data_IF_417769913411
#
_entry.id   IF_417769913411
#
_cell.length_a   1.000
_cell.length_b   1.000
_cell.length_c   1.000
_cell.angle_alpha   90.00
_cell.angle_beta   90.00
_cell.angle_gamma   90.00
#
_symmetry.space_group_name_H-M   'P 1'
#
loop_
_entity.id
_entity.type
_entity.pdbx_description
1 polymer ?
#
# COMPACT_ATOMS: atom_id res chain seq x y z
N UNK A 1 -7.78 -4.66 12.61
CA UNK A 1 -8.20 -3.31 13.29
C UNK A 1 -9.39 -2.80 13.08
N UNK A 2 -10.48 -2.22 13.50
CA UNK A 2 -11.56 -1.81 13.30
C UNK A 2 -11.79 -0.02 13.56
N UNK A 3 -11.75 1.11 12.88
CA UNK A 3 -11.62 2.04 13.19
C UNK A 3 -13.45 2.84 13.91
N UNK A 4 -13.83 3.76 14.42
CA UNK A 4 -14.44 4.31 14.83
C UNK A 4 -15.79 4.20 14.32
N UNK A 5 -15.83 4.52 13.40
CA UNK A 5 -16.36 4.18 12.06
C UNK A 5 -17.36 3.40 11.07
N UNK A 6 -16.63 2.17 11.68
CA UNK A 6 -16.33 0.78 11.25
C UNK A 6 -15.51 0.30 10.05
N UNK A 7 -14.96 1.34 9.96
CA UNK A 7 -13.99 0.86 8.64
C UNK A 7 -12.75 0.09 9.20
N UNK A 8 -12.45 -1.06 8.55
CA UNK A 8 -11.40 -2.01 8.98
C UNK A 8 -10.43 -1.98 8.10
N UNK A 9 -9.41 -2.02 9.04
CA UNK A 9 -7.61 -1.74 8.60
C UNK A 9 -6.87 -3.20 8.73
N UNK A 10 -6.00 -3.33 7.79
CA UNK A 10 -4.91 -4.41 8.04
C UNK A 10 -3.58 -3.75 7.78
N UNK A 11 -2.81 -3.63 8.57
CA UNK A 11 -1.51 -3.22 8.80
C UNK A 11 -0.46 -4.16 8.10
N UNK A 12 0.53 -4.46 7.31
CA UNK A 12 1.45 -4.71 6.98
C UNK A 12 2.59 -4.51 7.99
N UNK A 13 3.51 -5.18 7.60
CA UNK A 13 5.25 -5.11 8.84
C UNK A 13 5.60 -3.69 8.50
N UNK A 14 6.08 -3.17 9.69
CA UNK A 14 6.78 -1.70 9.94
C UNK A 14 5.73 -0.61 9.36
N UNK A 15 4.43 -0.99 9.65
CA UNK A 15 3.71 0.07 9.23
C UNK A 15 3.27 0.89 10.64
N UNK A 16 2.97 2.39 10.45
CA UNK A 16 2.57 3.02 10.97
C UNK A 16 1.28 3.66 11.02
N UNK A 17 -0.19 3.59 11.77
CA UNK A 17 -1.58 4.18 11.45
C UNK A 17 -1.40 5.56 12.74
N UNK A 18 -1.63 6.70 12.32
CA UNK A 18 -2.26 7.42 13.45
C UNK A 18 -3.77 7.78 12.45
N UNK A 19 -4.58 7.94 13.36
CA UNK A 19 -5.91 8.33 13.39
C UNK A 19 -6.64 9.16 14.93
N UNK A 20 -7.43 9.88 14.64
CA UNK A 20 -7.89 10.20 15.84
C UNK A 20 -9.11 9.25 16.14
N UNK A 21 -9.49 8.96 17.63
CA UNK A 21 -10.41 8.24 18.21
C UNK A 21 -11.41 8.37 18.00
N UNK A 22 -12.08 9.89 17.74
CA UNK A 22 -13.16 10.51 16.77
C UNK A 22 -12.87 10.72 15.92
N UNK A 23 -13.45 10.83 15.27
CA UNK A 23 -13.50 11.27 13.27
C UNK A 23 -14.39 12.75 13.56
N UNK A 24 -14.11 13.67 12.24
CA UNK A 24 -15.02 14.93 12.43
C UNK A 24 -16.05 14.52 11.88
N UNK A 25 -17.18 16.14 12.04
CA UNK A 25 -18.45 15.76 11.30
C UNK A 25 -18.47 16.05 10.01
N UNK A 26 -17.31 16.44 9.25
CA UNK A 26 -17.02 16.60 7.97
C UNK A 26 -16.38 15.59 7.09
N UNK A 27 -15.27 14.82 7.88
CA UNK A 27 -14.17 14.19 7.08
C UNK A 27 -13.78 13.00 8.08
N UNK A 28 -13.28 12.21 7.66
CA UNK A 28 -12.35 11.44 8.31
C UNK A 28 -11.07 10.36 7.58
N UNK A 29 -9.59 11.09 8.37
CA UNK A 29 -8.91 11.40 8.21
C UNK A 29 -8.05 10.47 9.25
N UNK A 30 -6.88 9.89 8.55
CA UNK A 30 -5.59 9.33 8.57
C UNK A 30 -4.69 9.21 7.82
N UNK A 31 -3.61 8.89 8.69
CA UNK A 31 -1.78 9.25 7.99
C UNK A 31 -1.17 7.69 8.11
N UNK A 32 -0.47 7.26 7.57
CA UNK A 32 0.31 6.33 7.62
C UNK A 32 1.82 6.17 6.58
N UNK A 33 2.62 5.51 7.18
CA UNK A 33 3.68 5.37 6.93
C UNK A 33 3.67 3.25 7.33
N UNK A 34 4.77 3.00 5.74
CA UNK A 34 4.47 1.85 5.43
C UNK A 34 3.33 1.16 4.90
N UNK A 35 2.51 -0.13 4.67
CA UNK A 35 1.57 -0.63 4.43
C UNK A 35 0.37 -1.01 4.84
N UNK A 36 -0.85 -0.51 4.15
CA UNK A 36 -1.95 -0.73 5.25
C UNK A 36 -3.28 -1.37 4.08
N UNK A 37 -4.29 -1.62 4.07
CA UNK A 37 -4.98 -2.33 3.23
C UNK A 37 -6.51 -1.50 4.35
N UNK A 38 -7.26 -1.41 3.36
CA UNK A 38 -8.38 -0.92 3.78
C UNK A 38 -10.01 -1.26 3.14
N UNK A 39 -10.66 -1.24 4.38
CA UNK A 39 -12.06 -1.81 4.09
C UNK A 39 -12.99 -0.55 4.77
N UNK A 40 -13.09 0.76 3.93
CA UNK A 40 -14.30 1.62 4.13
C UNK A 40 -14.95 1.47 4.30
N UNK A 41 -16.08 1.99 5.38
CA UNK A 41 -17.58 2.13 5.57
C UNK A 41 -17.89 3.36 4.41
N UNK A 42 -18.85 2.72 3.93
CA UNK A 42 -19.36 3.75 2.53
C UNK A 42 -20.09 4.97 3.59
N UNK A 43 -20.00 6.19 3.15
CA UNK A 43 -20.62 7.21 4.12
C UNK A 43 -19.83 8.80 2.83
N UNK A 44 -21.02 8.95 1.88
CA UNK A 44 -21.01 9.97 1.26
C UNK A 44 -20.69 11.20 1.75
N UNK A 45 -21.23 11.81 2.58
CA UNK A 45 -21.47 12.83 3.31
C UNK A 45 -19.96 13.32 3.73
N UNK A 46 -19.41 11.96 4.46
CA UNK A 46 -18.21 12.38 5.15
C UNK A 46 -16.93 11.43 4.00
N UNK A 47 -16.09 12.29 3.33
CA UNK A 47 -14.99 11.20 2.65
C UNK A 47 -13.84 10.97 3.71
N UNK A 48 -13.51 9.52 3.10
CA UNK A 48 -12.47 9.02 4.06
C UNK A 48 -10.75 9.46 3.34
N UNK A 49 -10.05 10.15 3.70
CA UNK A 49 -8.84 10.56 3.48
C UNK A 49 -7.59 10.13 4.16
N UNK A 50 -6.79 9.54 3.01
CA UNK A 50 -5.28 8.66 3.74
C UNK A 50 -4.78 9.78 3.28
N UNK A 51 -3.69 10.49 4.20
CA UNK A 51 -2.52 11.10 4.05
C UNK A 51 -0.90 9.82 3.70
N UNK A 52 -0.53 9.58 2.85
CA UNK A 52 0.63 8.78 2.62
C UNK A 52 1.75 9.21 1.96
N UNK A 53 3.10 9.71 2.63
CA UNK A 53 4.08 10.41 1.36
C UNK A 53 3.94 11.18 0.82
N UNK A 54 3.09 12.53 1.40
CA UNK A 54 2.67 13.62 0.58
C UNK A 54 1.62 13.26 -0.79
N UNK A 55 1.11 12.29 -0.71
CA UNK A 55 -0.19 11.57 -1.59
C UNK A 55 -1.39 11.97 -0.25
N UNK A 56 -2.27 12.26 -1.40
CA UNK A 56 -3.63 12.54 -0.61
C UNK A 56 -4.49 11.31 -1.29
N UNK A 57 -5.42 10.50 -0.50
CA UNK A 57 -6.06 9.37 -1.23
C UNK A 57 -7.42 9.61 -0.93
N UNK A 58 -8.61 9.68 -1.54
CA UNK A 58 -9.69 10.19 -0.74
C UNK A 58 -10.95 9.48 -1.08
N UNK A 59 -11.64 8.38 -0.69
CA UNK A 59 -12.64 7.59 -0.77
C UNK A 59 -14.22 7.85 -0.20
N UNK A 60 -14.79 7.05 -0.75
CA UNK A 60 -16.81 7.69 0.13
C UNK A 60 -16.86 5.99 0.61
N UNK A 61 -16.60 5.08 0.03
CA UNK A 61 -16.73 3.48 0.73
C UNK A 61 -16.00 2.48 -0.37
N UNK A 62 -15.00 1.94 -0.06
CA UNK A 62 -14.34 1.81 -1.00
C UNK A 62 -13.02 0.90 -0.41
N UNK A 63 -12.30 -0.50 -1.16
CA UNK A 63 -11.71 -1.33 -0.63
C UNK A 63 -10.28 -1.50 -1.76
N UNK A 64 -9.25 -0.77 -0.71
CA UNK A 64 -8.42 -0.16 -1.67
C UNK A 64 -6.48 -0.56 -0.66
N UNK A 65 -5.49 -0.73 -1.37
CA UNK A 65 -4.44 -0.84 -0.92
C UNK A 65 -3.80 0.34 -0.81
N UNK A 66 -2.64 0.75 0.07
CA UNK A 66 -1.88 1.76 0.16
C UNK A 66 -0.54 1.27 0.66
N UNK A 67 1.00 1.43 -0.11
CA UNK A 67 2.01 1.21 0.33
C UNK A 67 2.93 2.36 0.06
N UNK A 68 3.30 3.03 1.22
CA UNK A 68 3.77 4.11 0.92
C UNK A 68 4.92 4.14 2.51
N UNK A 69 5.94 2.95 2.18
CA UNK A 69 7.52 3.29 3.16
C UNK A 69 8.71 4.36 2.25
N UNK A 70 8.59 5.17 3.62
CA UNK A 70 10.25 6.23 3.32
C UNK A 70 11.23 5.96 2.64
N UNK A 71 11.42 4.13 2.61
CA UNK A 71 12.66 3.46 2.13
C UNK A 71 12.77 3.28 0.99
N UNK A 72 11.12 3.04 0.17
CA UNK A 72 10.61 2.83 -1.24
C UNK A 72 10.66 3.89 -1.93
N UNK A 73 11.06 3.75 -3.40
CA UNK A 73 11.21 5.11 -4.16
C UNK A 73 9.97 5.60 -4.72
N UNK A 74 8.92 4.66 -4.39
CA UNK A 74 7.14 5.08 -5.22
C UNK A 74 6.11 4.63 -3.99
N UNK A 75 5.07 5.12 -3.88
CA UNK A 75 4.38 5.02 -3.15
C UNK A 75 3.23 4.81 -4.06
N UNK A 76 2.50 3.58 -3.81
CA UNK A 76 1.51 2.86 -4.67
C UNK A 76 0.10 2.20 -4.25
N UNK A 77 -0.95 3.34 -4.55
CA UNK A 77 -2.34 3.28 -4.51
C UNK A 77 -2.74 1.85 -5.31
N UNK A 78 -3.54 0.60 -4.64
CA UNK A 78 -4.41 -0.43 -5.87
C UNK A 78 -5.65 0.11 -5.32
N UNK A 79 -6.21 0.23 -6.40
CA UNK A 79 -7.84 -0.68 -6.15
C UNK A 79 -8.47 -1.42 -6.36
N UNK A 80 -8.89 -2.52 -5.34
CA UNK A 80 -9.97 -3.63 -5.32
C UNK A 80 -11.53 -3.35 -6.02
N UNK A 81 -11.68 -2.42 -5.11
CA UNK A 81 -13.20 -2.20 -5.10
C UNK A 81 -13.86 -0.73 -5.02
N UNK A 82 -14.96 -0.15 -5.57
CA UNK A 82 -15.54 1.19 -5.27
C UNK A 82 -14.51 2.18 -6.24
N UNK A 83 -14.24 3.35 -5.96
CA UNK A 83 -13.59 4.82 -6.67
C UNK A 83 -12.23 5.42 -5.68
N UNK A 84 -11.28 5.44 -6.09
CA UNK A 84 -10.50 6.08 -5.48
C UNK A 84 -9.47 7.64 -6.67
N UNK A 85 -9.68 8.35 -5.75
CA UNK A 85 -9.38 9.85 -5.98
C UNK A 85 -7.59 10.02 -5.49
N UNK A 86 -6.69 10.31 -5.98
CA UNK A 86 -5.56 10.20 -5.55
C UNK A 86 -4.81 11.47 -5.75
N UNK A 87 -4.31 12.53 -5.15
CA UNK A 87 -3.64 13.52 -5.45
C UNK A 87 -2.51 13.81 -4.84
N UNK A 88 -1.55 14.53 -5.72
CA UNK A 88 0.04 14.89 -5.37
C UNK A 88 0.47 15.97 -6.08
N UNK A 89 0.66 16.71 -5.69
CA UNK A 89 0.92 18.24 -5.84
C UNK A 89 0.38 19.31 -6.69
N UNK A 90 -1.59 18.88 -6.37
CA UNK A 90 -2.20 19.26 -7.47
C UNK A 90 -2.71 18.85 -8.70
N UNK A 91 -1.77 17.21 -9.19
CA UNK A 91 -2.50 16.98 -9.52
C UNK A 91 -3.17 15.92 -9.57
N UNK A 92 -4.37 15.48 -9.78
CA UNK A 92 -5.03 14.12 -9.65
C UNK A 92 -5.62 13.35 -10.36
N UNK A 93 -5.64 12.23 -10.18
CA UNK A 93 -5.95 10.84 -10.46
C UNK A 93 -6.93 9.95 -10.61
N UNK A 94 -7.82 9.39 -11.06
CA UNK A 94 -9.47 8.79 -10.28
C UNK A 94 -8.96 7.21 -11.06
N UNK A 95 -8.80 6.29 -9.84
CA UNK A 95 -9.12 4.98 -10.26
C UNK A 95 -10.19 4.20 -9.82
N UNK A 96 -10.34 3.56 -10.98
CA UNK A 96 -11.46 2.11 -11.23
C UNK A 96 -10.87 0.79 -10.85
N UNK A 97 -11.54 -0.61 -10.07
CA UNK A 97 -10.86 -1.39 -9.56
C UNK A 97 -10.19 -2.24 -10.63
N UNK A 98 -8.94 -2.63 -10.66
CA UNK A 98 -7.46 -2.60 -11.24
C UNK A 98 -6.78 -2.18 -11.25
N UNK A 99 -7.25 -0.94 -11.40
CA UNK A 99 -6.15 0.28 -11.74
C UNK A 99 -5.28 0.43 -10.20
N UNK A 100 -4.18 0.75 -10.19
CA UNK A 100 -3.17 1.60 -9.75
C UNK A 100 -2.19 3.02 -9.45
N UNK A 101 -2.17 3.46 -8.84
CA UNK A 101 -1.76 5.12 -8.59
C UNK A 101 -0.28 4.69 -8.50
N UNK A 102 0.89 5.00 -8.98
CA UNK A 102 1.83 5.49 -8.22
C UNK A 102 2.60 6.99 -8.55
N UNK A 103 3.31 6.83 -7.46
CA UNK A 103 3.64 8.17 -7.12
C UNK A 103 5.23 7.69 -6.89
N UNK A 104 6.05 8.80 -7.61
CA UNK A 104 7.52 8.82 -7.33
C UNK A 104 7.91 9.62 -6.24
N UNK A 105 8.66 9.24 -5.10
CA UNK A 105 8.82 9.56 -3.47
C UNK A 105 9.62 10.93 -3.97
N UNK A 106 10.41 11.35 -4.94
CA UNK A 106 11.00 12.27 -4.81
C UNK A 106 10.72 13.35 -5.45
N UNK A 107 10.28 12.87 -7.09
CA UNK A 107 9.42 13.84 -8.42
C UNK A 107 8.70 14.60 -7.67
N UNK A 108 7.69 13.59 -6.99
CA UNK A 108 5.98 13.78 -7.23
C UNK A 108 5.39 13.64 -8.24
N UNK A 109 5.83 12.84 -9.32
CA UNK A 109 5.38 12.69 -10.45
C UNK A 109 4.01 11.84 -9.87
N UNK A 110 2.89 11.56 -10.66
CA UNK A 110 1.95 10.64 -10.62
C UNK A 110 1.28 10.26 -11.63
N UNK A 111 1.76 9.17 -11.78
CA UNK A 111 0.87 8.18 -13.04
C UNK A 111 -0.06 6.83 -12.05
N UNK A 112 -0.49 6.06 -13.36
CA UNK A 112 -1.51 5.21 -12.98
C UNK A 112 -1.18 4.18 -13.93
N UNK A 113 -1.58 2.92 -13.70
CA UNK A 113 -1.28 1.39 -14.56
C UNK A 113 -2.39 0.88 -14.69
N UNK A 114 -2.46 -0.33 -14.88
CA UNK A 114 -3.36 -1.30 -14.59
C UNK A 114 -2.30 -2.85 -13.85
N UNK A 115 -3.07 -2.75 -13.05
CA UNK A 115 -1.97 -4.11 -12.19
C UNK A 115 -3.20 -5.38 -12.26
N UNK A 116 -2.66 -6.69 -11.65
CA UNK A 116 -3.14 -7.65 -10.98
C UNK A 116 -3.62 -7.00 -9.56
N UNK A 117 -4.78 -7.14 -8.97
CA UNK A 117 -4.67 -6.81 -7.81
C UNK A 117 -4.59 -7.70 -6.48
N UNK A 118 -4.30 -8.92 -7.18
CA UNK A 118 -4.33 -10.01 -5.91
C UNK A 118 -2.59 -10.06 -5.52
N UNK A 119 -1.54 -9.14 -6.51
CA UNK A 119 -0.31 -9.40 -6.35
C UNK A 119 0.01 -8.22 -4.96
N UNK A 120 -1.05 -7.47 -5.22
CA UNK A 120 -0.90 -6.01 -3.91
C UNK A 120 -1.79 -6.11 -2.76
N UNK A 121 -2.24 -7.26 -2.68
CA UNK A 121 -3.43 -7.38 -1.58
C UNK A 121 -3.42 -8.47 -0.62
N UNK A 122 -2.36 -9.91 -1.61
CA UNK A 122 -2.66 -10.88 -1.34
C UNK A 122 -1.36 -11.23 0.52
N UNK A 123 -0.48 -10.10 0.80
CA UNK A 123 0.06 -10.04 2.05
C UNK A 123 -1.21 -10.02 3.53
N UNK A 124 -2.46 -9.69 3.50
CA UNK A 124 -3.41 -9.45 3.75
C UNK A 124 -3.79 -10.96 4.52
N UNK A 125 -3.43 -11.58 3.57
CA UNK A 125 -3.85 -13.20 4.02
C UNK A 125 -2.80 -13.90 3.91
N UNK A 126 -1.42 -13.04 4.90
CA UNK A 126 -0.53 -14.24 4.97
C UNK A 126 0.58 -14.89 3.40
N UNK A 127 0.07 -14.16 2.33
CA UNK A 127 0.87 -14.82 1.01
C UNK A 127 1.42 -13.55 0.71
N UNK A 128 2.42 -13.72 0.51
CA UNK A 128 3.80 -12.91 -0.52
C UNK A 128 3.66 -13.72 -1.77
N UNK A 129 2.90 -12.80 -2.56
CA UNK A 129 2.92 -13.35 -4.08
C UNK A 129 3.37 -11.82 -4.91
N UNK A 130 4.88 -12.47 -5.83
CA UNK A 130 5.79 -11.55 -6.17
C UNK A 130 5.35 -12.02 -8.07
N UNK A 131 5.24 -11.18 -8.37
CA UNK A 131 5.85 -11.34 -10.21
C UNK A 131 6.88 -10.29 -10.87
N UNK A 132 7.83 -11.38 -11.20
CA UNK A 132 8.75 -10.67 -12.20
C UNK A 132 9.89 -9.46 -11.08
N UNK A 133 9.93 -9.67 -9.80
CA UNK A 133 10.24 -8.76 -8.89
C UNK A 133 11.83 -9.00 -9.29
N UNK A 134 13.04 -8.26 -9.14
CA UNK A 134 14.46 -8.13 -8.85
C UNK A 134 14.73 -8.72 -7.32
N UNK A 135 15.44 -9.30 -6.77
CA UNK A 135 16.03 -9.94 -5.70
C UNK A 135 16.27 -8.75 -5.08
N UNK A 136 17.10 -7.62 -5.42
CA UNK A 136 16.67 -6.22 -4.56
C UNK A 136 15.04 -6.36 -3.89
N UNK A 137 13.97 -6.04 -4.63
CA UNK A 137 13.33 -5.79 -4.58
C UNK A 137 12.51 -6.89 -3.65
N UNK A 138 12.61 -8.44 -3.78
CA UNK A 138 12.18 -9.42 -2.98
C UNK A 138 13.02 -9.31 -1.57
N UNK A 139 13.75 -9.35 -1.63
CA UNK A 139 14.55 -9.20 -0.30
C UNK A 139 14.24 -7.76 0.88
N UNK A 140 14.32 -6.87 0.22
CA UNK A 140 13.40 -5.47 0.65
C UNK A 140 12.51 -5.71 1.76
N UNK A 141 11.07 -6.90 0.85
CA UNK A 141 10.27 -6.86 1.39
C UNK A 141 10.27 -8.03 2.43
N UNK A 142 10.52 -9.21 1.89
CA UNK A 142 11.42 -9.88 3.55
C UNK A 142 12.08 -9.44 4.46
N UNK A 143 12.94 -8.69 4.39
CA UNK A 143 13.21 -8.07 6.07
C UNK A 143 12.15 -7.80 6.58
N UNK A 144 11.60 -6.72 6.14
CA UNK A 144 10.38 -6.37 6.77
C UNK A 144 9.43 -7.51 7.70
N UNK A 145 9.34 -8.38 6.39
CA UNK A 145 8.63 -9.69 7.10
C UNK A 145 8.71 -10.40 8.06
N UNK A 146 10.35 -10.87 8.18
CA UNK A 146 10.88 -11.70 8.64
C UNK A 146 11.83 -10.48 10.28
N UNK A 147 12.26 -9.54 9.86
CA UNK A 147 12.78 -8.57 10.70
C UNK A 147 14.82 -9.35 10.65
N UNK A 148 15.22 -9.20 9.12
CA UNK A 148 16.08 -9.81 8.63
C UNK A 148 17.06 -8.64 8.01
N UNK A 149 17.86 -8.39 8.20
CA UNK A 149 19.19 -7.90 7.44
C UNK A 149 20.01 -8.48 6.02
N UNK A 150 19.62 -8.14 4.87
CA UNK A 150 20.33 -9.61 3.69
C UNK A 150 21.57 -8.54 3.46
N UNK A 151 22.42 -9.26 3.08
CA UNK A 151 23.90 -8.28 2.24
C UNK A 151 23.97 -9.68 0.94
N UNK A 152 23.91 -8.27 -0.37
CA UNK A 152 24.49 -9.25 -1.83
C UNK A 152 26.43 -9.48 -1.31
N UNK A 153 26.60 -10.38 -1.35
CA UNK A 153 28.00 -10.98 -1.57
C UNK A 153 28.45 -10.44 -3.48
N UNK A 154 27.59 -11.13 -4.58
CA UNK A 154 27.35 -10.46 -5.37
C UNK A 154 26.60 -9.37 -6.64
N UNK A 155 26.93 -8.35 -6.57
CA UNK A 155 25.90 -7.17 -6.73
C UNK A 155 25.21 -7.98 -8.46
N UNK A 156 25.91 -8.51 -9.36
CA UNK A 156 25.05 -9.05 -10.47
C UNK A 156 23.99 -9.73 -10.23
N UNK A 157 23.66 -10.38 -8.40
CA UNK A 157 22.63 -11.23 -8.43
C UNK A 157 21.17 -9.92 -8.39
N UNK A 158 21.56 -9.29 -8.14
CA UNK A 158 20.49 -7.97 -7.20
C UNK A 158 19.38 -7.84 -8.53
N UNK A 159 19.88 -8.23 -9.74
CA UNK A 159 18.69 -7.35 -10.83
C UNK A 159 18.33 -8.66 -11.65
N UNK A 160 18.72 -10.19 -10.81
CA UNK A 160 18.14 -11.10 -11.44
C UNK A 160 16.62 -11.29 -10.63
N UNK A 161 15.45 -11.68 -11.48
CA UNK A 161 13.88 -11.37 -11.59
C UNK A 161 13.38 -12.41 -10.81
N UNK A 162 12.41 -12.74 -10.18
CA UNK A 162 11.97 -14.13 -9.52
C UNK A 162 10.45 -13.88 -10.01
N UNK A 163 9.60 -14.87 -9.50
CA UNK A 163 8.34 -15.10 -9.70
C UNK A 163 7.76 -16.49 -8.73
N UNK A 164 7.21 -16.03 -7.85
CA UNK A 164 6.42 -16.84 -7.09
C UNK A 164 5.54 -16.64 -5.72
N UNK A 165 5.11 -17.55 -4.97
CA UNK A 165 4.47 -17.21 -3.87
C UNK A 165 5.25 -17.68 -2.74
N UNK A 166 5.03 -17.31 -1.39
CA UNK A 166 5.51 -17.30 0.14
C UNK A 166 4.54 -17.13 0.74
N UNK A 167 4.27 -18.41 1.75
CA UNK A 167 3.45 -18.37 2.72
C UNK A 167 4.21 -17.79 4.49
N UNK A 168 3.79 -16.62 4.85
CA UNK A 168 4.69 -16.25 5.84
C UNK A 168 4.74 -17.37 7.07
N UNK A 169 4.25 -18.02 6.97
CA UNK A 169 4.13 -18.93 8.24
C UNK A 169 5.31 -19.86 7.93
N UNK A 170 5.88 -19.91 6.68
CA UNK A 170 7.02 -20.88 6.50
C UNK A 170 8.37 -19.90 7.25
N UNK A 171 9.07 -20.77 8.10
CA UNK A 171 10.42 -20.26 8.88
C UNK A 171 11.22 -20.19 7.63
N UNK A 172 11.62 -19.23 7.37
CA UNK A 172 12.99 -19.44 6.60
C UNK A 172 14.54 -20.37 7.34
N UNK A 173 14.14 -21.41 6.74
CA UNK A 173 15.35 -22.56 6.98
C UNK A 173 16.51 -22.33 5.97
#
# INVERSE_FOLDING_TARGET
>A
MTLSDGTRVWLNAETELRFPVVFAKDKREVHVKGEAYFEVVKDSSRPFIVHASGVSTRVLGTSFNVMAYENEPLAEITLVEGKVEVESRGNTCLLTPGWQAVVDSDTRQLSRREVNVSSYVSWRDGLFDFGEMTLEELVMKLSRWYDVDFFFVNSGARAKRFTGAIKRNNTLQ
#
